data_IF_741964254402
#
_entry.id   IF_741964254402
#
_cell.length_a   1.000
_cell.length_b   1.000
_cell.length_c   1.000
_cell.angle_alpha   90.00
_cell.angle_beta   90.00
_cell.angle_gamma   90.00
#
_symmetry.space_group_name_H-M   'P 1'
#
loop_
_entity.id
_entity.type
_entity.pdbx_description
1 polymer ?
#
# COMPACT_ATOMS: atom_id res chain seq x y z
N UNK A 1 5.79 13.13 -36.44
CA UNK A 1 4.85 12.47 -35.65
C UNK A 1 4.07 11.24 -35.40
N UNK A 2 4.47 10.23 -36.15
CA UNK A 2 4.50 8.94 -35.87
C UNK A 2 5.60 8.14 -35.35
N UNK A 3 6.28 8.98 -34.97
CA UNK A 3 7.98 8.16 -33.89
C UNK A 3 7.55 8.36 -32.70
N UNK A 4 6.72 9.85 -32.09
CA UNK A 4 6.14 10.52 -30.81
C UNK A 4 5.04 9.13 -30.50
N UNK A 5 3.61 9.39 -30.96
CA UNK A 5 3.66 8.10 -30.88
C UNK A 5 3.61 6.73 -29.98
N UNK A 6 4.00 5.96 -30.86
CA UNK A 6 5.08 4.99 -30.42
C UNK A 6 5.69 5.11 -28.94
N UNK A 7 6.33 5.93 -28.99
CA UNK A 7 7.22 6.69 -27.49
C UNK A 7 6.32 6.96 -26.30
N UNK A 8 5.30 7.83 -26.96
CA UNK A 8 4.45 7.65 -25.71
C UNK A 8 3.66 6.58 -25.38
N UNK A 9 3.39 5.38 -26.21
CA UNK A 9 2.99 4.52 -25.79
C UNK A 9 3.58 3.39 -24.93
N UNK A 10 5.19 3.55 -25.42
CA UNK A 10 5.73 2.49 -24.63
C UNK A 10 6.32 3.09 -22.99
N UNK A 11 6.51 4.94 -23.10
CA UNK A 11 6.56 5.47 -21.49
C UNK A 11 5.26 4.77 -20.84
N UNK A 12 3.96 5.24 -21.37
CA UNK A 12 3.13 4.64 -20.38
C UNK A 12 3.12 3.24 -20.13
N UNK A 13 3.18 2.75 -20.79
CA UNK A 13 3.70 1.53 -20.48
C UNK A 13 4.45 0.92 -19.41
N UNK A 14 5.67 1.29 -19.28
CA UNK A 14 6.93 1.49 -18.54
C UNK A 14 6.11 1.66 -17.12
N UNK A 15 6.10 3.14 -17.46
CA UNK A 15 5.56 3.85 -15.90
C UNK A 15 3.88 3.08 -15.47
N UNK A 16 3.08 2.43 -16.14
CA UNK A 16 2.46 1.30 -16.16
C UNK A 16 2.75 0.11 -14.74
N UNK A 17 3.99 -0.20 -15.65
CA UNK A 17 4.60 -1.60 -14.99
C UNK A 17 5.17 -0.82 -13.90
N UNK A 18 5.95 0.09 -13.61
CA UNK A 18 6.71 0.58 -12.72
C UNK A 18 5.60 0.80 -11.07
N UNK A 19 4.39 1.47 -11.66
CA UNK A 19 3.65 1.90 -10.57
C UNK A 19 3.03 0.71 -10.24
N UNK A 20 2.69 -0.51 -11.19
CA UNK A 20 2.07 -1.83 -10.78
C UNK A 20 2.86 -2.33 -9.93
N UNK A 21 4.50 -2.22 -9.69
CA UNK A 21 5.20 -3.06 -8.97
C UNK A 21 5.44 -2.42 -7.70
N UNK A 22 4.99 -0.82 -7.77
CA UNK A 22 5.23 -0.41 -6.31
C UNK A 22 3.55 -0.59 -5.75
N UNK A 23 2.83 -0.63 -6.57
CA UNK A 23 1.61 -0.67 -6.02
C UNK A 23 1.26 -2.45 -4.57
N UNK A 24 1.92 -3.08 -5.65
CA UNK A 24 2.33 -4.47 -5.23
C UNK A 24 3.09 -4.16 -4.01
N UNK A 25 4.05 -4.01 -3.89
CA UNK A 25 5.35 -3.87 -3.11
C UNK A 25 4.45 -3.26 -1.74
N UNK A 26 4.22 -2.08 -1.87
CA UNK A 26 3.34 -1.26 -0.80
C UNK A 26 2.08 -2.04 -0.17
N UNK A 27 1.76 -2.74 -0.98
CA UNK A 27 0.25 -3.35 -0.54
C UNK A 27 0.88 -4.68 0.21
N UNK A 28 2.24 -5.38 -0.13
CA UNK A 28 2.93 -6.47 0.78
C UNK A 28 3.21 -5.77 2.34
N UNK A 29 4.07 -4.76 2.08
CA UNK A 29 4.66 -3.79 3.05
C UNK A 29 3.34 -3.64 4.18
N UNK A 30 2.41 -2.51 3.90
CA UNK A 30 1.42 -2.57 4.50
C UNK A 30 0.60 -3.69 5.52
N UNK A 31 0.60 -5.10 4.59
CA UNK A 31 -0.41 -6.00 5.17
C UNK A 31 1.19 -6.13 6.01
N UNK A 32 2.33 -6.90 6.14
CA UNK A 32 3.63 -7.18 7.16
C UNK A 32 2.81 -5.73 8.20
N UNK A 33 3.14 -4.53 8.04
CA UNK A 33 3.14 -3.58 9.25
C UNK A 33 1.55 -3.73 10.08
N UNK A 34 0.49 -4.54 8.95
CA UNK A 34 -0.53 -4.38 9.97
C UNK A 34 -0.71 -5.44 10.83
N UNK A 35 -0.15 -6.89 10.42
CA UNK A 35 -0.14 -8.14 11.37
C UNK A 35 0.76 -7.56 12.62
N UNK A 36 2.15 -6.91 12.48
CA UNK A 36 2.73 -5.97 13.31
C UNK A 36 2.30 -5.87 14.54
N UNK A 37 1.44 -4.17 13.32
CA UNK A 37 0.95 -3.84 14.78
C UNK A 37 -0.15 -4.08 15.56
N UNK A 38 -0.83 -5.32 14.75
CA UNK A 38 -2.29 -6.52 15.79
C UNK A 38 -1.41 -7.10 17.04
N UNK A 39 -0.12 -7.74 16.61
CA UNK A 39 0.09 -8.38 17.36
C UNK A 39 0.97 -7.71 18.68
N UNK A 40 1.71 -6.56 18.70
CA UNK A 40 1.14 -5.69 19.81
C UNK A 40 0.55 -5.39 20.40
N UNK A 41 -0.21 -4.97 19.98
CA UNK A 41 -2.23 -4.53 20.59
C UNK A 41 -2.56 -5.69 21.45
N UNK A 42 -2.26 -7.53 20.88
CA UNK A 42 -2.50 -7.86 21.33
C UNK A 42 -1.67 -8.42 22.73
N UNK A 43 -0.63 -8.21 22.68
CA UNK A 43 0.74 -7.97 24.01
C UNK A 43 0.25 -7.09 24.97
N UNK A 44 -0.46 -5.77 24.36
CA UNK A 44 -0.68 -4.99 25.14
C UNK A 44 -2.18 -5.45 26.05
N UNK A 45 -3.32 -6.13 25.24
CA UNK A 45 -4.36 -6.49 25.69
C UNK A 45 -3.71 -7.27 27.14
N UNK A 46 -3.05 -8.59 26.33
CA UNK A 46 -2.08 -9.25 27.95
C UNK A 46 -1.44 -8.60 28.73
N UNK A 47 -1.34 -7.56 28.85
CA UNK A 47 -0.88 -6.46 29.72
C UNK A 47 -1.50 -6.50 30.84
N UNK A 48 -3.15 -5.34 30.30
CA UNK A 48 -3.69 -5.18 30.75
C UNK A 48 -4.33 -6.51 31.48
N UNK A 49 -4.49 -7.41 31.23
CA UNK A 49 -5.13 -8.69 31.75
C UNK A 49 -4.10 -8.89 33.10
N UNK A 50 -2.90 -9.03 32.82
CA UNK A 50 -2.47 -9.26 33.93
C UNK A 50 -2.26 -8.14 35.09
N UNK A 51 -2.49 -6.74 34.56
CA UNK A 51 -2.57 -5.98 35.55
C UNK A 51 -3.96 -5.96 36.42
N UNK A 52 -5.11 -6.62 35.65
CA UNK A 52 -6.19 -6.81 36.42
C UNK A 52 -6.36 -7.91 37.63
N UNK A 53 -5.13 -8.99 37.24
CA UNK A 53 -5.05 -10.12 38.47
C UNK A 53 -4.09 -9.30 39.32
N UNK A 54 -3.33 -8.47 39.28
CA UNK A 54 -2.43 -7.88 40.17
C UNK A 54 -2.98 -6.30 40.73
N UNK A 55 -4.13 -6.07 40.93
CA UNK A 55 -4.62 -4.75 41.02
C UNK A 55 -4.54 -4.89 42.63
N UNK A 56 -4.45 -3.19 42.97
CA UNK A 56 -3.96 -2.77 43.89
C UNK A 56 -2.63 -2.99 44.41
N UNK A 57 -1.94 -3.75 43.44
CA UNK A 57 -0.32 -3.98 43.75
C UNK A 57 0.55 -2.60 42.96
N UNK A 58 1.96 -2.24 43.56
CA UNK A 58 2.62 -1.47 43.05
C UNK A 58 3.08 -1.54 41.98
N UNK A 59 2.89 -3.42 41.19
CA UNK A 59 2.87 -3.65 39.89
C UNK A 59 1.81 -3.38 38.96
N UNK A 60 1.13 -2.68 39.26
CA UNK A 60 -0.44 -2.59 38.36
C UNK A 60 0.12 -1.11 37.63
N UNK A 61 0.70 0.03 38.46
CA UNK A 61 0.95 0.64 37.41
C UNK A 61 1.85 0.89 36.37
N UNK A 62 2.61 -0.54 36.95
CA UNK A 62 3.87 -0.18 36.12
C UNK A 62 3.28 -1.39 34.34
N UNK A 63 2.30 -2.38 34.76
CA UNK A 63 1.58 -2.78 34.00
C UNK A 63 0.78 -2.30 32.46
N UNK A 64 0.23 -1.69 33.25
CA UNK A 64 -0.86 -0.40 32.71
C UNK A 64 -0.05 0.67 31.69
N UNK A 65 1.20 1.29 32.38
CA UNK A 65 2.03 2.49 31.72
C UNK A 65 2.93 1.44 30.32
N UNK A 66 3.10 0.06 30.39
CA UNK A 66 3.46 -0.95 29.40
C UNK A 66 2.24 -1.16 28.30
N UNK A 67 1.37 -1.29 28.97
CA UNK A 67 0.32 -1.80 27.87
C UNK A 67 -0.17 -0.67 27.38
N UNK A 68 -0.15 0.46 27.73
CA UNK A 68 -0.26 1.97 27.32
C UNK A 68 0.71 2.12 25.92
N UNK A 69 1.83 1.94 26.14
CA UNK A 69 3.03 2.39 25.16
C UNK A 69 2.97 1.43 24.19
N UNK A 70 2.37 -0.01 24.40
CA UNK A 70 2.41 -1.18 23.22
C UNK A 70 0.96 -0.60 22.65
N UNK A 71 0.28 -0.25 23.73
CA UNK A 71 -1.44 0.49 22.08
C UNK A 71 -1.01 1.06 21.65
N UNK A 72 -0.17 2.36 22.15
CA UNK A 72 -0.18 3.58 20.85
C UNK A 72 0.60 3.46 19.70
N UNK A 73 2.27 2.31 20.40
CA UNK A 73 2.97 1.96 19.17
C UNK A 73 1.90 0.91 18.00
N UNK A 74 0.94 0.05 19.09
CA UNK A 74 0.66 -0.96 17.52
C UNK A 74 -0.56 0.00 16.81
N UNK A 75 -0.82 1.24 17.73
CA UNK A 75 -1.97 1.96 16.37
C UNK A 75 -1.62 2.78 15.89
N UNK A 76 -0.41 3.11 15.80
CA UNK A 76 0.74 4.04 14.86
C UNK A 76 1.07 3.08 13.93
N UNK A 77 1.56 1.42 13.93
CA UNK A 77 1.40 1.03 12.77
C UNK A 77 0.16 0.38 11.98
N UNK A 78 -1.08 0.48 12.71
CA UNK A 78 -2.21 0.55 11.86
C UNK A 78 -2.13 1.37 11.23
N UNK A 79 -2.02 2.53 11.72
CA UNK A 79 -2.28 3.63 10.94
C UNK A 79 -1.51 3.74 9.39
N UNK A 80 -0.25 3.71 10.04
CA UNK A 80 0.40 3.69 9.16
C UNK A 80 0.32 2.69 7.85
N UNK A 81 -0.20 1.22 8.47
CA UNK A 81 -0.35 0.22 7.61
C UNK A 81 -1.92 0.44 6.15
N UNK A 82 -2.71 1.15 7.34
CA UNK A 82 -3.97 1.99 6.61
C UNK A 82 -3.71 2.59 5.31
N UNK A 83 -2.55 3.90 5.70
CA UNK A 83 -1.81 4.81 4.70
C UNK A 83 -1.26 4.17 3.66
N UNK A 84 -0.35 3.54 3.70
CA UNK A 84 -0.12 2.49 3.08
C UNK A 84 -0.69 1.45 2.04
N UNK A 85 -1.47 1.38 2.34
CA UNK A 85 -2.48 0.09 1.67
C UNK A 85 -3.41 1.58 0.51
N UNK A 86 -3.63 2.39 1.09
CA UNK A 86 -4.32 3.53 -0.23
C UNK A 86 -3.51 4.18 -0.78
N UNK A 87 -1.81 4.10 -0.80
CA UNK A 87 -0.95 4.41 -1.68
C UNK A 87 -0.56 3.19 -2.30
N UNK A 88 -0.70 1.94 -2.19
CA UNK A 88 -1.07 1.08 -2.58
C UNK A 88 -2.38 0.87 -4.01
N UNK A 89 -3.27 1.24 -3.35
CA UNK A 89 -4.61 1.32 -4.37
C UNK A 89 -4.26 2.23 -5.43
N UNK A 90 -4.13 3.83 -4.81
CA UNK A 90 -3.58 4.77 -6.01
C UNK A 90 -3.36 4.16 -6.92
N UNK A 91 -1.57 3.79 -6.69
CA UNK A 91 -0.60 3.44 -7.43
C UNK A 91 -1.44 2.22 -8.67
N UNK A 92 -1.73 1.33 -8.17
CA UNK A 92 -2.62 0.52 -8.66
C UNK A 92 -3.56 0.42 -9.71
N UNK A 93 -4.37 1.70 -9.06
CA UNK A 93 -5.58 2.55 -10.03
C UNK A 93 -4.55 2.94 -11.17
N UNK A 94 -3.40 3.87 -10.91
CA UNK A 94 -2.69 4.50 -11.80
C UNK A 94 -2.11 3.76 -12.85
N UNK A 95 -1.85 2.43 -12.55
CA UNK A 95 -0.71 1.70 -13.12
C UNK A 95 -1.76 0.91 -14.68
N UNK A 96 -3.14 0.80 -13.96
CA UNK A 96 -4.15 0.36 -14.69
C UNK A 96 -4.50 1.23 -16.01
N UNK A 97 -4.77 2.70 -16.11
CA UNK A 97 -5.41 4.06 -16.50
C UNK A 97 -3.72 4.12 -17.67
N UNK A 98 -2.57 3.66 -17.47
CA UNK A 98 -1.77 3.86 -17.95
C UNK A 98 -1.57 2.91 -19.07
N UNK A 99 -1.71 1.75 -18.14
CA UNK A 99 -2.44 0.78 -19.15
C UNK A 99 -2.97 0.76 -20.63
N UNK A 100 -4.32 1.38 -20.02
CA UNK A 100 -5.07 1.57 -21.21
C UNK A 100 -4.88 2.56 -22.60
N UNK A 101 -4.32 3.62 -21.89
CA UNK A 101 -3.92 4.58 -22.60
C UNK A 101 -3.05 4.30 -23.26
N UNK A 102 -2.00 3.37 -22.95
CA UNK A 102 -0.82 2.60 -24.03
C UNK A 102 -1.56 1.60 -25.30
N UNK A 103 -2.23 1.03 -24.65
CA UNK A 103 -3.17 0.16 -25.78
C UNK A 103 -4.03 1.16 -26.65
N UNK A 104 -4.59 2.08 -26.41
CA UNK A 104 -5.00 3.03 -27.04
C UNK A 104 -4.34 3.50 -28.17
N UNK A 105 -3.24 4.02 -27.63
CA UNK A 105 -2.88 4.56 -28.26
C UNK A 105 -1.57 4.41 -29.26
N UNK A 106 -1.15 2.70 -29.25
CA UNK A 106 -0.84 2.01 -30.02
C UNK A 106 -2.18 1.37 -31.22
N UNK A 107 -3.73 1.32 -30.54
CA UNK A 107 -4.54 0.87 -31.35
C UNK A 107 -4.84 2.05 -32.36
N UNK A 108 -4.39 3.34 -31.70
CA UNK A 108 -4.80 5.00 -32.75
C UNK A 108 -3.55 4.51 -34.11
N UNK A 109 -2.33 4.20 -33.36
CA UNK A 109 -1.10 4.22 -33.85
C UNK A 109 -1.45 3.06 -35.21
N UNK A 110 -1.79 1.72 -35.34
CA UNK A 110 -2.08 1.26 -36.08
C UNK A 110 -3.01 0.99 -37.10
N UNK A 111 -4.62 1.81 -37.20
CA UNK A 111 -5.83 2.37 -38.06
C UNK A 111 -4.84 3.50 -38.82
N UNK A 112 -3.96 4.36 -38.12
CA UNK A 112 -3.48 4.80 -38.68
C UNK A 112 -2.19 4.61 -39.92
N UNK A 113 -1.77 3.63 -39.46
CA UNK A 113 -1.27 3.34 -40.82
C UNK A 113 -1.70 2.29 -41.81
N UNK A 114 -2.78 1.63 -41.26
CA UNK A 114 -3.62 1.05 -42.16
C UNK A 114 -4.45 1.87 -43.16
N UNK A 115 -4.84 3.23 -42.59
CA UNK A 115 -5.35 3.78 -43.49
C UNK A 115 -4.27 5.06 -44.59
N UNK A 116 -3.36 4.55 -44.20
CA UNK A 116 -1.98 5.35 -45.32
C UNK A 116 -0.91 4.54 -45.77
N UNK A 117 -1.52 3.41 -45.87
CA UNK A 117 -0.97 1.70 -46.64
C UNK A 117 -2.15 2.41 -48.35
N UNK A 118 -1.51 2.54 -49.40
CA UNK A 118 -2.38 2.41 -50.46
C UNK A 118 -2.34 1.03 -50.92
#
# INVERSE_FOLDING_TARGET
MKKRLREIAILSLLCGLAAGGVAVWMYYHARTQADLGMSILKKSLGLYDQSDAVKGAPEENRLIEEGQRHEQTGNEMLLSARSSQRWAMISGIGSIVLFIISIATIIAHLKRKEIASP
#
